data_IF_301535989969
#
_entry.id   IF_301535989969
#
_cell.length_a   1.000
_cell.length_b   1.000
_cell.length_c   1.000
_cell.angle_alpha   90.00
_cell.angle_beta   90.00
_cell.angle_gamma   90.00
#
_symmetry.space_group_name_H-M   'P 1'
#
loop_
_entity.id
_entity.type
_entity.pdbx_description
1 polymer ?
#
# COMPACT_ATOMS: atom_id res chain seq x y z
N UNK A 1 -8.10 -9.76 8.04
CA UNK A 1 -6.75 -8.74 8.53
C UNK A 1 -6.50 -8.23 7.45
N UNK A 2 -5.78 -6.89 7.58
CA UNK A 2 -5.48 -5.89 6.67
C UNK A 2 -4.25 -6.10 6.56
N UNK A 3 -3.52 -6.56 5.22
CA UNK A 3 -2.26 -6.42 5.20
C UNK A 3 -1.82 -5.00 5.03
N UNK A 4 -0.12 -4.69 5.08
CA UNK A 4 0.33 -3.27 4.79
C UNK A 4 1.36 -3.66 3.81
N UNK A 5 2.04 -2.59 3.34
CA UNK A 5 2.48 -2.44 2.21
C UNK A 5 3.63 -1.16 2.72
N UNK A 6 4.81 -1.54 2.38
CA UNK A 6 5.47 0.08 2.64
C UNK A 6 5.69 0.01 1.14
N UNK A 7 6.15 1.33 0.60
CA UNK A 7 6.34 1.70 -0.45
C UNK A 7 8.07 2.19 -1.09
N UNK A 8 8.85 1.54 -1.76
CA UNK A 8 9.97 2.49 -2.18
C UNK A 8 9.87 4.20 -2.53
N UNK A 9 8.67 4.79 -2.24
CA UNK A 9 8.31 6.25 -2.71
C UNK A 9 8.17 7.06 -1.21
N UNK A 10 8.46 5.74 0.06
CA UNK A 10 8.48 6.39 1.24
C UNK A 10 7.04 6.41 1.84
N UNK A 11 6.20 6.18 1.14
CA UNK A 11 4.49 6.03 1.56
C UNK A 11 4.05 4.75 2.11
N UNK A 12 2.98 4.11 2.46
CA UNK A 12 2.61 3.13 3.13
C UNK A 12 1.34 2.58 3.00
N UNK A 13 0.65 1.60 2.86
CA UNK A 13 -0.64 1.51 2.01
C UNK A 13 -1.31 0.23 2.47
N UNK A 14 -2.29 -0.17 2.37
CA UNK A 14 -3.28 -1.29 2.79
C UNK A 14 -3.13 -1.96 1.25
N UNK A 15 -3.34 -3.37 1.50
CA UNK A 15 -3.78 -4.03 0.39
C UNK A 15 -4.68 -4.08 -0.42
N UNK A 16 -5.81 -3.09 0.41
CA UNK A 16 -7.16 -2.47 -0.28
C UNK A 16 -6.54 -1.43 -0.89
N UNK A 17 -5.98 -0.56 -0.64
CA UNK A 17 -5.42 0.88 -1.71
C UNK A 17 -4.78 -0.26 -2.78
N UNK A 18 -3.64 -0.50 -2.60
CA UNK A 18 -3.43 -1.40 -3.69
C UNK A 18 -3.71 -2.14 -4.59
N UNK A 19 -4.61 -2.58 -4.43
CA UNK A 19 -5.83 -3.64 -5.17
C UNK A 19 -7.02 -2.48 -5.81
N UNK A 20 -7.33 -1.80 -4.96
CA UNK A 20 -8.00 -0.65 -5.81
C UNK A 20 -7.37 0.12 -6.91
N UNK A 21 -5.88 0.31 -6.50
CA UNK A 21 -5.17 1.41 -7.47
C UNK A 21 -4.64 0.41 -8.86
N UNK A 22 -4.72 -0.97 -8.72
CA UNK A 22 -4.62 -1.78 -9.94
C UNK A 22 -5.92 -1.35 -10.48
N UNK A 23 -6.90 -1.94 -10.02
CA UNK A 23 -8.19 -2.42 -10.61
C UNK A 23 -9.21 -0.87 -11.17
N UNK A 24 -8.51 0.35 -10.80
CA UNK A 24 -8.82 1.22 -11.35
C UNK A 24 -7.87 1.99 -12.40
N UNK A 25 -6.72 1.18 -12.71
CA UNK A 25 -5.50 0.88 -13.94
C UNK A 25 -4.53 2.55 -13.59
N UNK A 26 -4.84 3.11 -12.35
CA UNK A 26 -3.79 3.96 -11.65
C UNK A 26 -2.71 3.65 -11.82
N UNK A 27 -2.07 2.08 -11.07
CA UNK A 27 -1.10 1.37 -11.30
C UNK A 27 -0.88 -0.47 -11.84
N UNK A 28 -0.29 -0.17 -12.73
CA UNK A 28 0.10 -1.28 -13.23
C UNK A 28 0.90 -2.11 -12.61
N UNK A 29 1.05 -3.59 -12.87
CA UNK A 29 1.27 -4.01 -12.12
C UNK A 29 2.50 -4.99 -13.08
N UNK A 30 3.68 -4.63 -12.42
CA UNK A 30 5.31 -4.87 -13.38
C UNK A 30 5.74 -6.02 -12.96
N UNK A 31 5.69 -6.35 -11.75
CA UNK A 31 6.38 -8.06 -11.14
C UNK A 31 6.05 -8.52 -9.78
N UNK A 32 5.77 -9.43 -9.39
CA UNK A 32 5.67 -10.06 -7.84
C UNK A 32 6.46 -11.63 -7.53
N UNK A 33 6.51 -11.63 -6.42
CA UNK A 33 7.26 -12.71 -5.63
C UNK A 33 5.99 -13.02 -5.28
N UNK A 34 5.62 -14.47 -5.14
CA UNK A 34 4.60 -15.17 -4.41
C UNK A 34 4.98 -15.48 -2.99
N UNK A 35 6.47 -16.03 -2.76
CA UNK A 35 7.05 -16.79 -1.72
C UNK A 35 7.34 -14.99 -0.71
N UNK A 36 7.22 -14.44 -0.91
CA UNK A 36 7.89 -13.31 -0.09
C UNK A 36 6.67 -12.24 0.23
N UNK A 37 5.80 -12.13 -1.23
CA UNK A 37 4.83 -11.28 -0.96
C UNK A 37 5.03 -9.55 -1.41
N UNK A 38 6.35 -9.57 -2.00
CA UNK A 38 6.63 -8.08 -2.67
C UNK A 38 6.08 -8.33 -4.04
N UNK A 39 5.86 -6.95 -4.23
CA UNK A 39 4.99 -5.85 -5.73
C UNK A 39 6.09 -5.28 -6.27
N UNK A 40 6.14 -5.28 -7.93
CA UNK A 40 6.60 -4.02 -8.08
C UNK A 40 5.90 -3.52 -8.94
N UNK A 41 5.23 -2.28 -8.79
CA UNK A 41 4.07 -1.66 -9.65
C UNK A 41 4.85 -0.07 -10.59
N UNK A 42 4.13 0.23 -11.83
CA UNK A 42 4.18 1.42 -12.41
C UNK A 42 2.77 2.26 -11.78
N UNK A 43 3.45 3.27 -11.11
CA UNK A 43 2.07 4.48 -11.29
C UNK A 43 2.98 5.99 -11.99
N UNK A 44 1.93 6.72 -11.82
CA UNK A 44 2.21 8.23 -11.95
C UNK A 44 3.61 8.94 -11.86
N UNK A 45 4.28 7.93 -10.48
CA UNK A 45 5.93 8.91 -9.67
C UNK A 45 6.76 8.15 -10.39
N UNK A 46 6.66 6.87 -11.15
CA UNK A 46 7.36 5.65 -11.52
C UNK A 46 7.26 4.49 -11.02
N UNK A 47 8.09 3.76 -11.03
CA UNK A 47 8.13 1.98 -10.28
C UNK A 47 8.11 2.54 -8.30
N UNK A 48 7.27 1.67 -8.24
CA UNK A 48 7.18 1.22 -6.98
C UNK A 48 7.37 -0.27 -6.30
N UNK A 49 8.34 -0.25 -5.40
CA UNK A 49 8.30 -1.15 -4.78
C UNK A 49 7.93 -1.59 -3.59
N UNK A 50 6.53 -2.42 -3.20
CA UNK A 50 5.66 -2.71 -2.23
C UNK A 50 6.25 -3.76 -1.30
N UNK A 51 6.60 -3.35 -0.56
CA UNK A 51 7.43 -4.50 0.55
C UNK A 51 6.49 -4.92 1.58
N UNK A 52 5.63 -5.97 1.94
CA UNK A 52 4.80 -6.69 3.25
C UNK A 52 5.11 -6.04 4.66
N UNK A 53 4.61 -5.44 5.06
CA UNK A 53 4.87 -5.35 6.30
C UNK A 53 3.53 -5.51 7.54
N UNK A 54 4.30 -5.94 8.81
CA UNK A 54 3.06 -5.85 9.93
C UNK A 54 2.51 -4.88 10.50
N UNK A 55 1.45 -5.12 11.34
CA UNK A 55 0.83 -3.82 11.50
C UNK A 55 1.62 -3.09 12.80
N UNK A 56 2.11 -4.02 13.36
CA UNK A 56 3.15 -3.36 14.33
C UNK A 56 4.44 -3.01 14.08
N UNK A 57 4.70 -3.33 13.13
CA UNK A 57 5.60 -2.54 12.54
C UNK A 57 5.68 -1.19 11.85
N UNK A 58 4.51 -0.65 11.93
CA UNK A 58 3.82 0.46 11.21
C UNK A 58 4.74 1.33 12.44
N UNK A 59 5.20 3.16 11.41
CA UNK A 59 5.69 3.68 12.39
C UNK A 59 4.58 4.76 12.48
N UNK A 60 4.84 5.11 14.01
CA UNK A 60 3.66 6.11 15.09
C UNK A 60 2.84 7.20 14.66
N UNK A 61 3.35 7.51 12.88
CA UNK A 61 2.67 8.38 12.12
C UNK A 61 2.13 8.07 10.92
N UNK A 62 1.79 6.61 10.59
CA UNK A 62 1.09 5.89 9.84
C UNK A 62 -0.28 6.00 10.71
N UNK A 63 -1.25 6.12 10.44
CA UNK A 63 -2.47 5.67 11.01
C UNK A 63 -3.17 5.43 9.87
N UNK A 64 -4.11 4.34 10.27
CA UNK A 64 -5.13 3.72 9.78
C UNK A 64 -6.36 3.60 10.38
N UNK A 65 -7.23 4.34 8.83
CA UNK A 65 -8.82 4.67 8.95
C UNK A 65 -9.83 3.80 8.63
N UNK A 66 -10.76 3.33 9.14
CA UNK A 66 -11.82 2.87 8.14
C UNK A 66 -12.53 4.41 7.50
N UNK A 67 -12.32 3.78 6.08
CA UNK A 67 -13.46 4.46 5.04
C UNK A 67 -14.68 4.95 5.39
N UNK A 68 -15.59 5.86 5.41
CA UNK A 68 -16.78 5.99 5.70
C UNK A 68 -17.31 5.56 4.10
N UNK A 69 -17.06 5.51 3.10
CA UNK A 69 -17.13 4.85 1.46
C UNK A 69 -17.32 3.77 1.33
N UNK A 70 -16.22 3.25 1.59
CA UNK A 70 -16.13 1.97 1.15
C UNK A 70 -15.13 0.58 2.28
N UNK A 71 -14.87 -0.15 1.46
CA UNK A 71 -15.08 -1.50 2.95
C UNK A 71 -13.85 -1.51 3.01
N UNK A 72 -12.66 -1.10 3.30
CA UNK A 72 -11.18 -1.08 3.61
C UNK A 72 -11.41 0.20 4.29
N UNK A 73 -9.52 -0.04 5.01
CA UNK A 73 -8.96 1.03 5.63
C UNK A 73 -8.01 1.71 4.65
N UNK A 74 -7.91 3.38 5.19
CA UNK A 74 -6.80 4.14 4.61
C UNK A 74 -5.83 4.20 5.44
N UNK A 75 -4.48 4.51 4.58
CA UNK A 75 -3.78 4.96 5.37
C UNK A 75 -3.26 6.56 5.29
N UNK A 76 -3.24 6.86 6.55
CA UNK A 76 -3.10 8.39 6.99
C UNK A 76 -1.82 8.60 7.54
N UNK A 77 -1.03 9.11 6.13
CA UNK A 77 0.19 9.86 6.87
C UNK A 77 -0.01 11.12 7.69
N UNK A 78 0.94 11.25 8.94
CA UNK A 78 0.62 12.09 9.55
C UNK A 78 1.55 13.09 10.01
N UNK A 79 2.67 12.98 9.25
CA UNK A 79 4.37 13.99 9.35
C UNK A 79 4.14 15.39 8.88
N UNK A 80 2.76 16.21 8.95
CA UNK A 80 2.27 17.10 8.28
C UNK A 80 2.38 18.36 9.31
#
# INVERSE_FOLDING_TARGET
MVGFYAGSDGSYYTEWEVALRMESGDWEPCMWDTETGWELVEGDGGLVWLVPVEASDLPAWVEVRETPEGPGDEVVDTRG
#
